data_IF_917540631174
#
_entry.id   IF_917540631174
#
_cell.length_a   1.000
_cell.length_b   1.000
_cell.length_c   1.000
_cell.angle_alpha   90.00
_cell.angle_beta   90.00
_cell.angle_gamma   90.00
#
_symmetry.space_group_name_H-M   'P 1'
#
loop_
_entity.id
_entity.type
_entity.pdbx_description
1 polymer ?
#
# COMPACT_ATOMS: atom_id res chain seq x y z
N UNK A 1 -22.34 20.10 15.03
CA UNK A 1 -21.15 18.82 15.31
C UNK A 1 -20.02 19.19 14.54
N UNK A 2 -19.00 19.39 15.52
CA UNK A 2 -17.85 20.29 15.08
C UNK A 2 -16.97 19.28 13.72
N UNK A 3 -16.29 19.85 13.34
CA UNK A 3 -15.44 19.19 11.97
C UNK A 3 -14.22 18.87 12.61
N UNK A 4 -14.07 17.40 12.66
CA UNK A 4 -12.79 16.63 13.64
C UNK A 4 -11.29 17.24 13.55
N UNK A 5 -11.04 17.39 14.67
CA UNK A 5 -9.74 17.71 15.03
C UNK A 5 -8.56 17.00 14.16
N UNK A 6 -8.85 15.89 13.27
CA UNK A 6 -7.68 15.20 12.12
C UNK A 6 -6.93 15.90 11.52
N UNK A 7 -5.66 15.44 11.27
CA UNK A 7 -4.64 16.19 10.51
C UNK A 7 -4.94 15.56 9.24
N UNK A 8 -4.77 16.48 8.07
CA UNK A 8 -4.91 16.48 6.98
C UNK A 8 -3.72 15.78 6.37
N UNK A 9 -4.17 14.64 5.75
CA UNK A 9 -3.09 13.70 5.26
C UNK A 9 -3.14 13.35 3.42
N UNK A 10 -4.19 14.28 2.90
CA UNK A 10 -3.81 14.34 1.22
C UNK A 10 -2.83 15.24 0.77
N UNK A 11 -2.22 14.88 -0.29
CA UNK A 11 -0.87 15.80 -1.06
C UNK A 11 -1.48 16.70 -1.38
N UNK A 12 -2.72 17.09 -1.45
CA UNK A 12 -3.79 18.50 -2.34
C UNK A 12 -3.62 19.16 -1.05
N UNK A 13 -3.64 19.25 0.13
CA UNK A 13 -3.89 19.84 1.23
C UNK A 13 -5.86 20.27 0.65
N UNK A 14 -6.23 19.06 0.73
CA UNK A 14 -7.59 19.17 0.19
C UNK A 14 -9.14 19.03 1.71
N UNK A 15 -7.76 18.39 2.64
CA UNK A 15 -9.01 17.80 3.65
C UNK A 15 -9.73 16.89 3.27
N UNK A 16 -9.89 15.86 2.03
CA UNK A 16 -10.36 15.01 1.76
C UNK A 16 -10.35 13.66 2.83
N UNK A 17 -8.96 13.43 2.87
CA UNK A 17 -8.64 12.15 4.62
C UNK A 17 -8.24 13.08 5.63
N UNK A 18 -8.88 13.21 6.97
CA UNK A 18 -8.26 13.34 7.90
C UNK A 18 -8.13 12.58 8.90
N UNK A 19 -6.89 12.56 9.39
CA UNK A 19 -6.55 11.37 10.27
C UNK A 19 -6.42 11.65 11.60
N UNK A 20 -7.14 11.16 12.66
CA UNK A 20 -6.79 10.82 14.07
C UNK A 20 -6.03 10.01 14.49
N UNK A 21 -4.72 10.07 14.84
CA UNK A 21 -4.55 8.69 16.14
C UNK A 21 -5.15 8.60 17.11
N UNK A 22 -5.79 7.32 17.79
CA UNK A 22 -6.48 6.91 18.88
C UNK A 22 -5.39 6.32 19.81
N UNK A 23 -4.46 5.35 19.39
CA UNK A 23 -3.55 4.58 20.22
C UNK A 23 -2.33 4.47 19.05
N UNK A 24 -1.46 4.57 19.40
CA UNK A 24 0.11 5.20 18.38
C UNK A 24 0.48 3.40 18.09
N UNK A 25 0.89 3.08 17.44
CA UNK A 25 1.16 1.80 16.77
C UNK A 25 2.89 1.66 17.51
N UNK A 26 3.48 0.31 16.96
CA UNK A 26 4.88 0.40 17.26
C UNK A 26 5.98 0.36 15.70
N UNK A 27 7.30 0.52 16.05
CA UNK A 27 8.31 1.14 15.53
C UNK A 27 8.32 2.21 14.40
N UNK A 28 8.75 1.99 13.36
CA UNK A 28 8.89 3.38 12.33
C UNK A 28 7.77 2.92 11.15
N UNK A 29 8.11 1.81 10.71
CA UNK A 29 8.06 1.64 9.43
C UNK A 29 6.28 1.70 9.47
N UNK A 30 6.09 1.88 8.03
CA UNK A 30 4.84 1.62 7.62
C UNK A 30 4.26 0.78 6.02
N UNK A 31 3.51 0.28 5.43
CA UNK A 31 3.53 -0.60 4.62
C UNK A 31 3.63 0.13 3.27
N UNK A 32 4.43 -0.03 2.36
CA UNK A 32 4.84 0.61 1.13
C UNK A 32 3.01 0.39 0.10
N UNK A 33 3.22 0.87 -1.06
CA UNK A 33 2.34 0.65 -1.90
C UNK A 33 2.83 -1.63 -2.34
N UNK A 34 1.92 -1.96 -2.91
CA UNK A 34 1.90 -3.33 -2.95
C UNK A 34 1.69 -4.44 -1.86
N UNK A 35 2.15 -3.79 -0.49
CA UNK A 35 2.15 -4.75 0.54
C UNK A 35 0.30 -5.56 0.68
N UNK A 36 0.76 -6.80 0.97
CA UNK A 36 -0.76 -6.81 1.55
C UNK A 36 -1.09 -6.82 2.98
N UNK A 37 -1.81 -5.95 3.09
CA UNK A 37 -2.55 -5.51 4.50
C UNK A 37 -3.36 -5.92 5.36
N UNK A 38 -3.00 -6.47 6.26
CA UNK A 38 -4.24 -7.27 7.42
C UNK A 38 -4.35 -5.91 8.31
N UNK A 39 -6.21 -5.77 8.52
CA UNK A 39 -6.52 -4.55 9.48
C UNK A 39 -8.09 -5.46 9.74
N UNK A 40 -8.50 -4.48 11.22
CA UNK A 40 -9.59 -4.47 11.77
C UNK A 40 -10.09 -2.73 11.24
N UNK A 41 -11.05 -3.14 11.23
CA UNK A 41 -12.05 -1.98 11.07
C UNK A 41 -13.75 -1.85 11.30
N UNK A 42 -13.91 -0.60 11.47
CA UNK A 42 -15.57 -0.34 11.63
C UNK A 42 -15.80 1.07 10.54
N UNK A 43 -16.55 1.27 10.29
CA UNK A 43 -17.08 2.10 9.45
C UNK A 43 -18.32 2.69 9.65
N UNK A 44 -18.59 4.16 10.49
CA UNK A 44 -19.50 4.95 10.18
C UNK A 44 -20.06 5.87 9.46
N UNK A 45 -21.23 6.36 9.16
CA UNK A 45 -21.85 7.60 9.07
C UNK A 45 -21.68 8.91 9.85
N UNK A 46 -21.33 9.72 9.69
CA UNK A 46 -21.36 11.14 11.14
C UNK A 46 -22.28 11.28 11.55
N UNK A 47 -23.04 10.75 11.71
CA UNK A 47 -24.61 10.58 12.45
C UNK A 47 -24.05 9.19 13.78
N UNK A 48 -23.03 8.47 13.02
CA UNK A 48 -22.73 7.60 14.17
C UNK A 48 -23.17 5.86 13.66
N UNK A 49 -24.14 6.04 12.87
CA UNK A 49 -24.97 4.95 11.78
C UNK A 49 -23.76 3.50 11.70
N UNK A 50 -23.64 3.22 11.82
CA UNK A 50 -22.72 1.86 11.93
C UNK A 50 -22.88 1.19 10.07
N UNK A 51 -22.28 1.39 9.22
CA UNK A 51 -22.57 0.26 7.79
C UNK A 51 -21.72 -1.16 7.70
N UNK A 52 -20.64 -0.95 8.44
CA UNK A 52 -20.21 -2.24 8.32
C UNK A 52 -19.01 -2.20 9.26
N UNK A 53 -18.46 -3.53 9.87
CA UNK A 53 -17.19 -4.04 10.78
C UNK A 53 -17.00 -5.16 10.17
N UNK A 54 -15.54 -5.41 9.85
CA UNK A 54 -14.51 -6.91 10.00
C UNK A 54 -15.14 -7.73 11.48
N UNK A 55 -14.85 -6.75 12.69
CA UNK A 55 -14.82 -7.53 13.57
C UNK A 55 -16.65 -8.32 14.23
N UNK A 56 -17.62 -7.41 13.20
CA UNK A 56 -18.65 -7.90 13.31
C UNK A 56 -18.81 -9.64 12.20
N UNK A 57 -17.37 -9.66 11.51
CA UNK A 57 -17.53 -11.11 11.11
C UNK A 57 -16.48 -12.00 12.00
N UNK A 58 -15.84 -11.70 12.54
CA UNK A 58 -15.27 -12.47 13.41
C UNK A 58 -13.50 -12.67 12.41
N UNK A 59 -13.21 -11.75 11.50
CA UNK A 59 -12.25 -12.23 10.46
C UNK A 59 -11.55 -10.88 10.11
N UNK A 60 -10.33 -10.40 10.24
CA UNK A 60 -9.69 -9.14 9.87
C UNK A 60 -9.94 -9.47 8.14
N UNK A 61 -9.28 -8.02 8.07
CA UNK A 61 -9.62 -7.75 6.43
C UNK A 61 -8.77 -7.47 5.83
N UNK A 62 -8.19 -8.05 4.79
CA UNK A 62 -7.34 -8.04 3.96
C UNK A 62 -7.08 -7.44 2.57
N UNK A 63 -6.11 -6.90 1.96
CA UNK A 63 -6.11 -6.20 1.05
C UNK A 63 -4.87 -5.41 0.97
N UNK A 64 -4.50 -5.40 -0.92
CA UNK A 64 -3.01 -4.95 -1.45
C UNK A 64 -3.24 -3.16 -1.39
N UNK A 65 -2.62 -2.76 -0.70
CA UNK A 65 -2.45 -1.35 -0.76
C UNK A 65 -1.54 -0.83 -1.64
N UNK A 66 -2.81 0.46 -2.09
CA UNK A 66 -2.56 1.31 -3.07
C UNK A 66 -2.50 0.51 -4.53
N UNK A 67 -3.27 -0.23 -4.56
CA UNK A 67 -3.89 -1.31 -6.34
C UNK A 67 -5.31 -0.55 -6.21
N UNK A 68 -5.93 0.77 -5.27
CA UNK A 68 -6.85 0.95 -6.05
C UNK A 68 -8.73 -0.77 -5.33
N UNK A 69 -7.77 -1.37 -4.61
CA UNK A 69 -8.97 -2.26 -4.31
C UNK A 69 -9.92 -1.91 -2.73
N UNK A 70 -9.62 -0.76 -2.95
CA UNK A 70 -10.48 -0.12 -1.11
C UNK A 70 -10.17 1.57 -1.84
N UNK A 71 -11.23 2.21 -0.97
CA UNK A 71 -11.77 3.66 -1.36
C UNK A 71 -10.38 4.35 -1.12
N UNK A 72 -10.12 5.10 -2.04
CA UNK A 72 -9.06 5.95 -2.15
C UNK A 72 -8.93 6.61 -0.44
N UNK A 73 -9.23 6.72 0.36
CA UNK A 73 -9.22 7.46 1.24
C UNK A 73 -8.09 6.24 2.38
N UNK A 74 -8.59 5.13 1.64
CA UNK A 74 -8.14 4.02 2.69
C UNK A 74 -6.72 3.63 1.92
N UNK A 75 -6.42 3.86 0.83
CA UNK A 75 -5.03 3.66 0.18
C UNK A 75 -3.97 4.92 0.84
N UNK A 76 -4.85 5.95 0.57
CA UNK A 76 -3.66 7.12 1.86
C UNK A 76 -3.78 6.85 3.10
N UNK A 77 -5.04 6.81 4.39
CA UNK A 77 -5.26 6.79 5.35
C UNK A 77 -3.81 5.18 5.97
N UNK A 78 -3.93 4.31 5.14
CA UNK A 78 -3.61 3.15 5.73
C UNK A 78 -2.49 2.64 5.40
N UNK A 79 -2.30 3.31 4.67
CA UNK A 79 -0.07 3.72 3.95
C UNK A 79 0.75 4.59 4.98
N UNK A 80 -0.33 5.38 5.95
CA UNK A 80 0.61 5.78 6.86
C UNK A 80 0.53 5.56 8.17
N UNK A 81 -0.01 4.19 8.41
CA UNK A 81 -0.50 3.74 9.72
C UNK A 81 1.14 2.87 10.09
N UNK A 82 1.08 2.50 11.78
CA UNK A 82 2.33 1.84 12.12
C UNK A 82 1.89 0.51 12.30
N UNK A 83 2.18 -0.67 12.68
CA UNK A 83 1.55 -1.75 13.45
C UNK A 83 1.47 -1.67 14.46
N UNK A 84 -0.02 -2.26 14.82
CA UNK A 84 -0.91 -2.18 16.01
C UNK A 84 -1.24 -0.65 16.20
N UNK A 85 -1.02 0.04 15.38
CA UNK A 85 -1.93 1.65 15.32
C UNK A 85 -3.75 1.41 15.24
N UNK A 86 -3.99 2.21 16.09
CA UNK A 86 -5.95 2.44 15.99
C UNK A 86 -5.51 3.78 15.44
N UNK A 87 -6.42 4.29 14.46
CA UNK A 87 -6.51 6.04 13.94
C UNK A 87 -8.08 5.72 13.68
N UNK A 88 -8.29 7.04 13.25
CA UNK A 88 -10.05 7.62 13.18
C UNK A 88 -9.12 7.80 11.98
N UNK A 89 -10.12 7.52 10.44
CA UNK A 89 -10.15 8.57 9.19
C UNK A 89 -11.62 9.20 8.79
N UNK A 90 -11.77 10.29 8.65
CA UNK A 90 -13.03 10.86 8.15
C UNK A 90 -12.67 11.41 6.97
N UNK A 91 -13.43 10.89 6.43
CA UNK A 91 -13.27 10.87 4.44
C UNK A 91 -14.83 10.89 4.07
N UNK A 92 -13.73 12.65 2.72
CA UNK A 92 -14.92 13.37 2.31
C UNK A 92 -15.09 12.09 1.29
N UNK A 93 -16.53 12.44 0.48
CA UNK A 93 -17.52 11.72 -0.51
C UNK A 93 -15.87 11.13 -1.69
N UNK A 94 -15.49 12.29 -2.55
CA UNK A 94 -14.53 11.81 -3.24
C UNK A 94 -13.81 11.12 -2.80
N UNK A 95 -13.23 10.78 -1.94
CA UNK A 95 -12.29 9.92 -1.50
C UNK A 95 -12.75 8.25 -0.69
N UNK A 96 -14.13 8.36 -0.83
CA UNK A 96 -14.85 7.17 -0.93
C UNK A 96 -15.80 6.73 -1.91
N UNK A 97 -17.18 7.37 -1.71
CA UNK A 97 -18.48 6.58 -2.64
C UNK A 97 -18.46 7.83 -3.73
N UNK A 98 -18.42 9.06 -3.60
CA UNK A 98 -19.34 9.58 -4.24
C UNK A 98 -20.43 9.99 -4.62
N UNK A 99 -20.90 10.50 -5.42
CA UNK A 99 -21.99 11.03 -5.78
C UNK A 99 -23.04 9.66 -5.41
N UNK A 100 -22.48 8.30 -6.22
CA UNK A 100 -23.29 7.55 -6.36
C UNK A 100 -23.55 6.99 -4.94
N UNK A 101 -22.71 6.78 -3.88
CA UNK A 101 -22.79 5.90 -2.58
C UNK A 101 -22.49 4.75 -2.73
N UNK A 102 -22.88 3.68 -1.40
CA UNK A 102 -23.19 2.38 -2.19
C UNK A 102 -24.75 2.00 -1.41
N UNK A 103 -25.81 1.59 -2.15
CA UNK A 103 -26.79 1.61 -1.68
C UNK A 103 -27.16 0.34 -0.88
N UNK A 104 -27.93 -0.07 0.31
CA UNK A 104 -28.45 0.10 0.50
C UNK A 104 -28.07 1.36 2.16
N UNK A 105 -26.71 1.19 2.22
CA UNK A 105 -26.19 1.67 3.46
C UNK A 105 -25.61 2.89 3.65
N UNK A 106 -24.62 3.49 2.43
CA UNK A 106 -24.27 4.65 2.07
C UNK A 106 -24.71 5.58 1.39
N UNK A 107 -25.48 6.61 1.88
CA UNK A 107 -26.41 7.80 0.24
C UNK A 107 -25.08 8.03 -0.18
N UNK A 108 -26.03 8.62 -1.05
CA UNK A 108 -24.49 9.92 -2.08
C UNK A 108 -24.33 10.41 -1.42
N UNK A 109 -23.13 11.01 -1.86
CA UNK A 109 -22.59 12.41 -1.02
C UNK A 109 -21.68 12.42 0.38
N UNK A 110 -21.53 11.06 1.20
CA UNK A 110 -21.84 10.97 2.55
C UNK A 110 -20.11 11.16 2.67
N UNK A 111 -20.13 11.40 3.84
CA UNK A 111 -18.91 11.67 4.02
C UNK A 111 -18.73 10.24 5.54
N UNK A 112 -17.54 9.60 5.37
CA UNK A 112 -17.47 8.47 6.42
C UNK A 112 -16.74 9.09 7.47
N UNK A 113 -16.68 7.69 8.67
CA UNK A 113 -15.75 7.39 9.56
C UNK A 113 -14.84 6.11 9.63
N UNK A 114 -14.07 6.15 9.46
CA UNK A 114 -13.44 4.61 10.12
C UNK A 114 -12.82 4.73 11.06
N UNK A 115 -13.04 4.08 12.23
CA UNK A 115 -11.82 3.27 13.35
C UNK A 115 -11.06 2.11 12.45
N UNK A 116 -10.00 2.56 12.03
CA UNK A 116 -9.08 0.81 11.77
C UNK A 116 -8.24 0.82 12.72
N UNK A 117 -7.51 -0.57 13.20
CA UNK A 117 -6.60 -0.85 13.55
C UNK A 117 -5.79 -1.96 12.65
N UNK A 118 -4.52 -1.27 12.68
CA UNK A 118 -3.55 -2.09 11.52
C UNK A 118 -2.81 -3.55 12.68
N UNK A 119 -3.50 -4.72 11.73
CA UNK A 119 -2.89 -6.04 12.64
C UNK A 119 -1.26 -6.01 12.28
N UNK A 120 -1.10 -6.00 10.50
CA UNK A 120 0.20 -6.74 9.83
C UNK A 120 -0.13 -6.22 8.60
N UNK A 121 1.35 -6.44 7.69
CA UNK A 121 1.36 -6.38 6.57
C UNK A 121 2.33 -6.96 6.42
N UNK A 122 2.70 -7.34 4.92
CA UNK A 122 3.36 -8.67 4.12
C UNK A 122 4.17 -7.59 2.64
N UNK A 123 5.07 -7.92 2.92
CA UNK A 123 5.73 -7.06 1.73
C UNK A 123 5.63 -8.26 0.44
N UNK A 124 5.51 -7.86 -0.61
CA UNK A 124 4.87 -8.42 -1.80
C UNK A 124 6.09 -9.40 -2.23
N UNK A 125 5.65 -10.93 -1.95
CA UNK A 125 6.87 -12.17 -2.94
C UNK A 125 6.71 -12.30 -3.65
N UNK A 126 7.56 -11.76 -5.02
CA UNK A 126 7.20 -12.23 -6.27
C UNK A 126 8.15 -13.58 -6.46
N UNK A 127 8.59 -14.35 -5.85
CA UNK A 127 9.37 -15.55 -5.92
C UNK A 127 8.17 -16.84 -6.59
N UNK A 128 8.56 -17.48 -6.97
CA UNK A 128 7.93 -19.01 -7.66
C UNK A 128 8.33 -19.49 -6.24
N UNK A 129 7.03 -20.09 -6.21
CA UNK A 129 6.38 -20.66 -5.02
C UNK A 129 6.38 -19.66 -3.31
N UNK A 130 6.32 -18.70 -3.44
CA UNK A 130 6.00 -17.50 -2.12
C UNK A 130 7.27 -17.97 -1.23
N UNK A 131 8.77 -18.42 -1.70
CA UNK A 131 9.73 -18.35 -0.59
C UNK A 131 10.56 -17.57 -0.32
N UNK A 132 9.76 -16.63 -0.30
CA UNK A 132 10.56 -14.99 0.06
C UNK A 132 11.93 -14.84 -0.32
N UNK A 133 12.02 -15.12 -1.56
CA UNK A 133 13.45 -14.63 -2.46
C UNK A 133 13.38 -13.87 -3.33
N UNK A 134 12.29 -13.21 -3.42
CA UNK A 134 12.34 -12.14 -4.35
C UNK A 134 11.01 -11.14 -3.85
N UNK A 135 11.71 -10.10 -2.72
CA UNK A 135 10.38 -9.05 -2.03
C UNK A 135 10.66 -7.89 -3.32
N UNK A 136 9.33 -7.30 -3.27
CA UNK A 136 8.93 -5.84 -4.10
C UNK A 136 8.82 -5.53 -3.19
N UNK A 137 9.43 -3.88 -2.74
CA UNK A 137 9.09 -2.83 -2.33
C UNK A 137 9.24 -1.53 -3.18
N UNK A 138 7.74 -1.14 -3.66
CA UNK A 138 7.25 -0.62 -4.56
C UNK A 138 7.96 1.23 -3.46
N UNK A 139 8.90 1.89 -4.40
CA UNK A 139 9.03 3.20 -4.07
C UNK A 139 8.67 4.41 -4.20
N UNK A 140 8.10 4.31 -5.49
CA UNK A 140 7.48 5.17 -6.50
C UNK A 140 6.49 4.31 -7.24
N UNK A 141 5.12 4.82 -7.40
CA UNK A 141 4.16 3.92 -8.23
C UNK A 141 4.16 4.29 -9.79
N UNK A 142 3.97 3.59 -10.13
CA UNK A 142 4.26 3.43 -12.28
C UNK A 142 3.09 4.13 -12.71
N UNK A 143 2.85 5.02 -13.85
CA UNK A 143 2.03 5.01 -14.61
C UNK A 143 1.62 3.72 -15.44
N UNK A 144 -0.07 3.73 -15.82
CA UNK A 144 -0.23 3.07 -16.79
C UNK A 144 -0.50 1.29 -15.72
N UNK A 145 -1.46 0.68 -16.90
CA UNK A 145 -1.68 -1.10 -16.16
C UNK A 145 -0.88 -2.15 -16.91
N UNK A 146 -0.21 -1.87 -17.76
CA UNK A 146 0.38 -2.79 -18.72
C UNK A 146 2.35 -2.61 -18.02
N UNK A 147 2.06 -4.04 -18.00
CA UNK A 147 3.42 -4.84 -17.49
C UNK A 147 4.39 -5.39 -18.92
N UNK A 148 5.62 -5.05 -18.88
CA UNK A 148 6.36 -5.82 -20.18
C UNK A 148 6.67 -7.14 -20.20
N UNK A 149 5.95 -7.88 -21.00
CA UNK A 149 6.09 -9.36 -21.29
C UNK A 149 7.28 -9.99 -21.79
N UNK A 150 7.35 -11.06 -21.81
CA UNK A 150 8.65 -11.66 -22.09
C UNK A 150 8.53 -11.18 -23.86
N UNK A 151 10.13 -10.93 -23.97
CA UNK A 151 10.51 -10.26 -25.18
C UNK A 151 9.93 -8.57 -25.58
N UNK A 152 9.51 -8.48 -24.46
CA UNK A 152 9.74 -6.94 -24.62
C UNK A 152 10.65 -6.08 -24.64
N UNK A 153 11.14 -4.71 -25.36
CA UNK A 153 12.23 -4.21 -24.51
C UNK A 153 11.55 -3.38 -23.55
N UNK A 154 12.99 -3.67 -22.40
CA UNK A 154 12.86 -2.67 -21.32
C UNK A 154 14.04 -2.00 -21.16
N UNK A 155 14.10 -0.58 -20.47
CA UNK A 155 15.04 0.20 -19.98
C UNK A 155 14.71 0.58 -18.79
N UNK A 156 16.17 -0.26 -17.69
CA UNK A 156 15.97 0.12 -16.06
C UNK A 156 17.10 1.08 -15.92
N UNK A 157 16.68 1.57 -15.24
CA UNK A 157 17.97 1.94 -14.27
C UNK A 157 18.33 1.26 -12.85
N UNK A 158 19.44 0.45 -12.91
CA UNK A 158 19.47 -0.66 -11.54
C UNK A 158 20.24 -0.40 -11.19
N UNK A 159 20.25 -0.58 -9.43
CA UNK A 159 21.40 -1.02 -8.53
C UNK A 159 21.59 -2.30 -7.55
N UNK A 160 22.45 -2.50 -7.73
CA UNK A 160 23.19 -3.89 -6.87
C UNK A 160 23.53 -3.62 -5.63
N UNK A 161 23.05 -3.95 -5.11
CA UNK A 161 24.21 -3.70 -3.48
C UNK A 161 23.83 -5.18 -2.32
N UNK A 162 25.13 -5.44 -1.92
CA UNK A 162 25.38 -6.29 -1.57
C UNK A 162 24.00 -6.04 0.24
N UNK A 163 23.29 -7.48 0.67
CA UNK A 163 22.19 -7.46 2.04
C UNK A 163 23.49 -6.78 3.46
N UNK A 164 24.41 -7.70 2.77
CA UNK A 164 25.40 -7.65 4.42
C UNK A 164 25.32 -6.52 5.32
N UNK A 165 26.26 -5.41 4.02
CA UNK A 165 27.36 -4.72 4.32
C UNK A 165 26.16 -2.69 3.37
N UNK A 166 25.15 -3.50 2.95
CA UNK A 166 24.83 -2.38 1.71
C UNK A 166 26.04 -1.70 0.80
N UNK A 167 26.98 -2.73 0.29
CA UNK A 167 27.81 -2.20 -0.47
C UNK A 167 27.42 -2.21 -2.26
N UNK A 168 27.23 -1.13 -2.93
CA UNK A 168 27.12 -1.08 -4.37
C UNK A 168 27.95 -2.06 -5.21
N UNK A 169 27.56 -2.96 -6.03
CA UNK A 169 28.25 -3.69 -7.00
C UNK A 169 27.91 -3.48 -8.19
N UNK A 170 27.20 -2.90 -8.73
CA UNK A 170 26.12 -2.50 -9.90
C UNK A 170 25.57 -1.33 -10.07
N UNK A 171 25.58 -0.59 -10.50
CA UNK A 171 25.12 1.15 -11.08
C UNK A 171 25.12 1.46 -12.62
N UNK A 172 23.62 1.48 -13.28
CA UNK A 172 24.11 1.44 -14.38
C UNK A 172 22.47 1.92 -15.39
N UNK A 173 22.27 2.25 -16.51
CA UNK A 173 20.93 2.11 -17.01
C UNK A 173 21.38 0.89 -18.21
N UNK A 174 20.46 0.29 -18.50
CA UNK A 174 20.42 -0.85 -19.63
C UNK A 174 19.42 -1.26 -20.15
N UNK A 175 19.27 -1.24 -21.23
CA UNK A 175 18.10 -1.56 -22.40
C UNK A 175 18.54 -3.05 -22.97
N UNK A 176 16.85 -3.69 -22.88
CA UNK A 176 17.57 -5.58 -23.05
C UNK A 176 15.92 -5.89 -23.80
N UNK A 177 15.90 -6.75 -24.28
CA UNK A 177 14.66 -7.58 -24.29
C UNK A 177 14.65 -8.42 -22.58
N UNK A 178 13.03 -8.14 -22.43
CA UNK A 178 12.86 -9.38 -21.04
C UNK A 178 13.00 -10.34 -21.12
N UNK A 179 13.43 -11.38 -20.63
CA UNK A 179 13.97 -12.68 -20.94
C UNK A 179 15.26 -12.63 -20.77
N UNK A 180 16.04 -11.47 -21.85
CA UNK A 180 17.81 -12.20 -22.25
C UNK A 180 18.56 -11.19 -21.33
N UNK A 181 18.03 -11.33 -19.76
CA UNK A 181 18.94 -10.41 -19.29
C UNK A 181 20.65 -10.72 -18.73
N UNK A 182 20.60 -11.99 -19.09
CA UNK A 182 21.36 -12.52 -18.62
C UNK A 182 22.67 -12.72 -19.57
N UNK A 183 22.36 -12.62 -21.02
CA UNK A 183 23.55 -11.65 -21.98
C UNK A 183 24.04 -10.40 -22.44
N UNK A 184 22.95 -9.57 -21.14
CA UNK A 184 23.15 -7.83 -21.12
C UNK A 184 24.15 -7.72 -19.79
N UNK A 185 23.98 -8.92 -19.13
CA UNK A 185 25.12 -8.89 -17.18
C UNK A 185 23.96 -8.32 -16.61
N UNK A 186 23.03 -8.51 -17.07
CA UNK A 186 21.45 -7.77 -15.91
C UNK A 186 21.36 -8.66 -14.18
N UNK A 187 22.29 -10.30 -14.69
CA UNK A 187 22.92 -11.03 -13.43
C UNK A 187 23.95 -11.49 -14.64
N UNK A 188 25.16 -11.71 -13.28
CA UNK A 188 25.92 -12.48 -13.52
C UNK A 188 26.63 -13.69 -12.33
N UNK A 189 26.31 -14.67 -12.22
CA UNK A 189 26.55 -15.29 -11.54
C UNK A 189 27.44 -15.01 -10.25
N UNK A 190 26.93 -14.85 -9.34
CA UNK A 190 27.64 -14.46 -7.42
C UNK A 190 28.95 -15.87 -7.76
N UNK A 191 30.25 -15.17 -8.49
CA UNK A 191 31.06 -16.34 -8.04
C UNK A 191 30.86 -16.56 -6.65
N UNK A 192 30.98 -18.02 -6.78
CA UNK A 192 30.77 -19.21 -5.91
C UNK A 192 31.44 -18.44 -4.66
N UNK A 193 31.05 -18.28 -3.22
CA UNK A 193 31.96 -17.86 -2.22
C UNK A 193 33.17 -18.84 -2.27
N UNK A 194 34.17 -18.38 -2.27
CA UNK A 194 35.37 -18.85 -1.86
C UNK A 194 35.76 -19.20 -0.51
N UNK A 195 35.67 -20.26 -0.02
CA UNK A 195 36.13 -20.59 1.10
C UNK A 195 36.74 -19.76 2.19
#
# INVERSE_FOLDING_TARGET
MTVDEGVDITKTGDRGVLKRIIKEGTGTDTPNPGCQVTVHYTGTLLDGTKFDSSRDRNEPFEFNLGKGSVIKAWDIGVATMKKGEVCVLTCAPLYAYGNAGSPPKIPPNATLQFEIEMIDWKVEDLSPGKNKGILRHILEQGTGNDAPNDGAMVTVELEGRLQADGKVFDTRTVTFPLGEGSEHKVYHRILPWNT
#
